data_IF_926756915777
#
_entry.id   IF_926756915777
#
_cell.length_a   1.000
_cell.length_b   1.000
_cell.length_c   1.000
_cell.angle_alpha   90.00
_cell.angle_beta   90.00
_cell.angle_gamma   90.00
#
_symmetry.space_group_name_H-M   'P 1'
#
loop_
_entity.id
_entity.type
_entity.pdbx_description
1 polymer ?
#
# COMPACT_ATOMS: atom_id res chain seq x y z
N UNK A 1 -30.04 -30.06 -12.21
CA UNK A 1 -28.62 -30.20 -11.29
C UNK A 1 -27.31 -30.01 -12.19
N UNK A 2 -26.92 -28.34 -13.29
CA UNK A 2 -25.49 -28.57 -13.68
C UNK A 2 -24.43 -28.72 -12.66
N UNK A 3 -23.75 -29.03 -12.59
CA UNK A 3 -22.42 -28.45 -12.24
C UNK A 3 -21.19 -27.19 -13.07
N UNK A 4 -21.07 -26.14 -12.54
CA UNK A 4 -20.35 -25.73 -13.56
C UNK A 4 -19.30 -26.12 -13.54
N UNK A 5 -18.60 -25.83 -15.16
CA UNK A 5 -17.36 -26.91 -15.69
C UNK A 5 -16.14 -26.15 -15.37
N UNK A 6 -15.34 -26.84 -14.64
CA UNK A 6 -13.96 -26.35 -14.59
C UNK A 6 -13.46 -26.25 -16.15
N UNK A 7 -13.58 -24.54 -16.21
CA UNK A 7 -12.46 -23.47 -16.88
C UNK A 7 -11.00 -24.18 -16.69
N UNK A 8 -10.29 -24.92 -17.54
CA UNK A 8 -8.94 -25.22 -17.78
C UNK A 8 -8.08 -23.87 -18.48
N UNK A 9 -7.71 -23.39 -17.53
CA UNK A 9 -7.22 -22.05 -18.00
C UNK A 9 -5.78 -22.15 -18.94
N UNK A 10 -5.71 -22.26 -20.12
CA UNK A 10 -4.79 -22.24 -20.72
C UNK A 10 -3.75 -20.97 -20.87
N UNK A 11 -2.86 -21.27 -19.92
CA UNK A 11 -2.25 -20.06 -19.90
C UNK A 11 -1.17 -19.41 -20.60
N UNK A 12 -1.05 -19.86 -21.78
CA UNK A 12 -0.23 -19.86 -22.78
C UNK A 12 -0.67 -18.91 -23.81
N UNK A 13 -1.84 -18.57 -24.03
CA UNK A 13 -2.56 -17.69 -25.56
C UNK A 13 -2.99 -16.48 -25.98
N UNK A 14 -2.23 -15.61 -25.10
CA UNK A 14 -3.13 -14.42 -24.84
C UNK A 14 -2.07 -13.15 -24.22
N UNK A 15 -0.81 -13.79 -24.27
CA UNK A 15 0.44 -11.88 -23.96
C UNK A 15 0.66 -11.92 -25.79
N UNK A 16 0.54 -10.69 -26.39
CA UNK A 16 1.16 -10.42 -27.55
C UNK A 16 2.06 -10.26 -26.92
N UNK A 17 3.23 -10.84 -28.09
CA UNK A 17 4.53 -10.32 -27.33
C UNK A 17 5.43 -9.09 -27.67
N UNK A 18 4.93 -8.15 -28.00
CA UNK A 18 5.60 -6.91 -27.92
C UNK A 18 5.35 -5.96 -26.65
N UNK A 19 4.79 -6.06 -25.66
CA UNK A 19 4.87 -5.65 -24.10
C UNK A 19 5.65 -6.04 -23.40
N UNK A 20 6.22 -7.40 -23.30
CA UNK A 20 7.25 -8.41 -22.79
C UNK A 20 8.50 -8.27 -23.06
N UNK A 21 9.14 -7.38 -24.05
CA UNK A 21 10.16 -7.15 -24.35
C UNK A 21 11.32 -5.61 -23.76
N UNK A 22 10.76 -5.57 -22.49
CA UNK A 22 11.37 -4.28 -22.20
C UNK A 22 11.43 -4.50 -20.80
N UNK A 23 11.07 -5.80 -19.63
CA UNK A 23 11.36 -5.81 -18.43
C UNK A 23 12.43 -7.22 -18.45
N UNK A 24 13.55 -7.03 -17.88
CA UNK A 24 14.66 -8.45 -17.39
C UNK A 24 13.94 -9.40 -16.71
N UNK A 25 13.00 -10.50 -17.12
CA UNK A 25 13.08 -11.35 -16.26
C UNK A 25 13.34 -11.88 -14.91
N UNK A 26 14.39 -11.85 -14.91
CA UNK A 26 15.38 -12.35 -13.70
C UNK A 26 15.56 -10.87 -12.61
N UNK A 27 15.54 -9.98 -13.20
CA UNK A 27 15.44 -8.74 -12.39
C UNK A 27 13.75 -8.69 -11.57
N UNK A 28 12.69 -8.73 -12.50
CA UNK A 28 11.10 -8.76 -12.16
C UNK A 28 10.93 -9.59 -11.52
N UNK A 29 11.76 -11.22 -11.48
CA UNK A 29 11.64 -12.20 -9.97
C UNK A 29 12.06 -11.68 -9.14
N UNK A 30 12.98 -10.66 -8.84
CA UNK A 30 13.33 -9.91 -7.87
C UNK A 30 12.97 -9.03 -7.43
N UNK A 31 11.43 -8.62 -7.71
CA UNK A 31 10.22 -8.11 -7.39
C UNK A 31 10.11 -7.31 -5.69
N UNK A 32 10.44 -6.49 -5.25
CA UNK A 32 9.68 -6.16 -4.25
C UNK A 32 8.03 -5.64 -4.49
N UNK A 33 7.13 -5.83 -3.12
CA UNK A 33 6.22 -5.75 -3.46
C UNK A 33 5.35 -5.04 -2.15
N UNK A 34 4.68 -3.65 -1.86
CA UNK A 34 4.35 -2.98 -0.66
C UNK A 34 3.06 -3.01 -1.09
N UNK A 35 2.10 -3.65 -0.28
CA UNK A 35 0.75 -3.55 -0.49
C UNK A 35 0.25 -2.71 0.95
N UNK A 36 -0.31 -1.60 0.52
CA UNK A 36 -0.54 -0.16 1.69
C UNK A 36 -2.05 -0.81 1.49
N UNK A 37 -2.75 -0.41 3.14
CA UNK A 37 -3.98 -0.56 3.11
C UNK A 37 -4.13 0.32 4.83
N UNK A 38 -4.90 0.84 4.96
CA UNK A 38 -5.81 1.39 6.46
C UNK A 38 -6.02 -0.06 7.17
N UNK A 39 -6.39 -0.96 6.67
CA UNK A 39 -6.60 -2.20 7.15
C UNK A 39 -5.58 -3.24 7.97
N UNK A 40 -4.56 -2.92 7.20
CA UNK A 40 -3.48 -4.05 7.70
C UNK A 40 -3.27 -3.84 9.26
N UNK A 41 -3.42 -5.32 10.33
CA UNK A 41 -3.56 -5.26 11.03
C UNK A 41 -4.39 -4.72 12.13
N UNK A 42 -5.38 -4.01 11.41
CA UNK A 42 -6.66 -3.00 11.96
C UNK A 42 -8.12 -3.51 10.88
N UNK A 43 -8.87 -4.18 11.70
CA UNK A 43 -10.30 -4.92 10.96
C UNK A 43 -11.14 -3.84 11.34
N UNK A 44 -11.27 -2.74 10.56
CA UNK A 44 -12.36 -1.78 10.09
C UNK A 44 -13.34 -2.11 9.18
N UNK A 45 -13.17 -3.44 8.35
CA UNK A 45 -14.61 -3.26 7.51
C UNK A 45 -13.67 -4.73 6.61
N UNK A 46 -14.55 -4.96 5.18
CA UNK A 46 -14.21 -5.46 4.11
C UNK A 46 -13.04 -6.07 3.62
N UNK A 47 -11.86 -4.87 3.77
CA UNK A 47 -10.87 -4.84 3.21
C UNK A 47 -9.66 -5.55 3.87
N UNK A 48 -9.61 -5.39 5.27
CA UNK A 48 -9.11 -6.53 6.15
C UNK A 48 -9.38 -8.22 5.86
N UNK A 49 -10.27 -8.45 5.44
CA UNK A 49 -10.78 -9.66 5.07
C UNK A 49 -10.21 -9.89 3.26
N UNK A 50 -10.21 -9.57 2.62
CA UNK A 50 -9.59 -9.12 1.26
C UNK A 50 -8.05 -9.78 1.52
N UNK A 51 -7.39 -8.53 2.18
CA UNK A 51 -5.78 -8.52 2.48
C UNK A 51 -5.45 -9.95 3.05
N UNK A 52 -5.95 -10.19 4.41
CA UNK A 52 -5.85 -11.55 4.76
C UNK A 52 -5.88 -12.30 4.16
N UNK A 53 -6.85 -12.85 3.70
CA UNK A 53 -7.26 -14.36 2.73
C UNK A 53 -6.30 -14.38 1.54
N UNK A 54 -5.95 -12.92 0.91
CA UNK A 54 -4.74 -12.97 -0.41
C UNK A 54 -3.70 -13.42 -0.03
N UNK A 55 -3.06 -12.54 1.49
CA UNK A 55 -2.00 -13.14 1.98
C UNK A 55 -1.56 -14.19 1.73
N UNK A 56 -1.91 -15.73 2.12
CA UNK A 56 -1.36 -16.46 1.73
C UNK A 56 -0.34 -16.91 0.29
N UNK A 57 -1.37 -16.67 -0.60
CA UNK A 57 -0.77 -16.95 -1.84
C UNK A 57 -0.25 -15.44 -2.69
N UNK A 58 0.13 -14.58 -2.12
CA UNK A 58 1.30 -13.59 -1.85
C UNK A 58 2.54 -13.61 -1.66
N UNK A 59 2.89 -14.13 -0.16
CA UNK A 59 3.75 -14.79 0.27
C UNK A 59 3.94 -16.23 -0.41
N UNK A 60 3.54 -17.26 -0.69
CA UNK A 60 4.03 -18.14 -1.80
C UNK A 60 4.64 -17.98 -3.06
N UNK A 61 3.88 -16.03 -3.78
CA UNK A 61 4.51 -16.19 -4.87
C UNK A 61 5.96 -15.00 -4.51
N UNK A 62 6.06 -14.61 -3.61
CA UNK A 62 6.89 -13.40 -3.71
C UNK A 62 7.88 -13.57 -2.55
N UNK A 63 7.48 -14.17 -1.46
CA UNK A 63 8.31 -14.73 0.09
C UNK A 63 8.18 -13.52 0.28
N UNK A 64 9.61 -13.43 1.25
CA UNK A 64 9.86 -12.24 2.28
C UNK A 64 9.95 -10.80 1.34
N UNK A 65 10.16 -10.71 -0.14
CA UNK A 65 9.53 -9.61 -0.94
C UNK A 65 8.60 -9.12 -0.89
N UNK A 66 7.03 -9.80 0.09
CA UNK A 66 6.20 -8.98 -0.32
C UNK A 66 5.88 -8.45 1.09
N UNK A 67 5.58 -6.77 1.45
CA UNK A 67 5.98 -6.44 2.92
C UNK A 67 4.35 -5.56 2.92
N UNK A 68 3.28 -5.65 4.00
CA UNK A 68 2.33 -5.08 3.82
C UNK A 68 2.68 -3.78 5.37
N UNK A 69 2.34 -3.01 4.37
CA UNK A 69 2.09 -1.46 4.85
C UNK A 69 0.64 -0.54 5.40
N UNK A 70 1.05 -0.58 7.08
CA UNK A 70 -0.12 0.04 7.74
C UNK A 70 -0.27 0.51 8.87
N UNK A 71 -1.16 1.93 9.15
CA UNK A 71 -0.94 2.77 10.47
C UNK A 71 -0.88 1.39 11.34
N UNK A 72 -0.74 2.26 12.72
CA UNK A 72 -0.21 1.57 14.00
C UNK A 72 -1.12 1.54 14.96
N UNK A 73 -1.83 0.42 14.72
CA UNK A 73 -3.00 0.25 15.90
C UNK A 73 -2.32 -0.58 16.91
N UNK A 74 -1.81 0.22 18.25
CA UNK A 74 -0.99 -0.88 19.77
C UNK A 74 -1.99 -1.88 19.55
N UNK A 75 -3.48 -1.94 20.05
CA UNK A 75 -4.03 -2.90 20.56
C UNK A 75 -4.10 -4.06 19.31
N UNK A 76 -4.57 -4.00 18.28
CA UNK A 76 -4.13 -5.14 17.48
C UNK A 76 -3.12 -5.30 17.23
N UNK A 77 -1.77 -4.82 16.83
CA UNK A 77 -0.53 -5.02 16.86
C UNK A 77 0.19 -6.27 18.16
N UNK A 78 -0.30 -5.93 19.39
CA UNK A 78 0.00 -6.83 20.41
C UNK A 78 -0.81 -8.14 20.15
N UNK A 79 -1.81 -8.57 19.71
CA UNK A 79 -2.88 -9.28 19.57
C UNK A 79 -2.43 -10.52 18.02
N UNK A 80 -2.02 -8.98 17.01
CA UNK A 80 -1.99 -10.34 15.79
C UNK A 80 -0.46 -10.04 15.04
N UNK A 81 0.24 -9.51 15.78
CA UNK A 81 1.44 -9.36 15.23
C UNK A 81 3.01 -9.77 15.95
N UNK A 82 3.70 -10.70 15.32
CA UNK A 82 4.81 -11.38 16.10
C UNK A 82 6.09 -10.03 15.52
N UNK A 83 6.35 -9.23 16.57
CA UNK A 83 7.00 -8.18 16.28
C UNK A 83 8.67 -8.52 16.77
N UNK A 84 9.00 -8.35 15.57
CA UNK A 84 10.34 -8.46 15.09
C UNK A 84 11.18 -7.72 14.59
N UNK A 85 12.73 -7.77 14.06
CA UNK A 85 13.50 -7.35 13.49
C UNK A 85 13.50 -7.67 11.61
N UNK A 86 13.69 -7.27 10.73
CA UNK A 86 13.38 -7.39 9.75
C UNK A 86 15.04 -7.81 9.41
N UNK A 87 14.87 -9.20 8.59
CA UNK A 87 16.11 -9.94 7.93
C UNK A 87 16.62 -8.95 6.64
N UNK A 88 15.91 -8.79 6.13
CA UNK A 88 16.20 -8.09 4.80
C UNK A 88 17.09 -6.20 5.15
N UNK A 89 18.28 -6.28 4.93
CA UNK A 89 19.40 -4.60 5.23
C UNK A 89 18.52 -3.90 5.18
N UNK A 90 17.88 -3.84 3.69
CA UNK A 90 17.50 -2.23 2.93
C UNK A 90 16.09 -1.95 4.14
N UNK A 91 15.44 -3.03 4.44
CA UNK A 91 13.90 -2.71 4.84
C UNK A 91 14.68 -2.09 6.50
N UNK A 92 15.83 -2.70 7.20
CA UNK A 92 16.55 -2.65 8.36
C UNK A 92 17.08 -1.10 7.97
N UNK A 93 17.61 -0.65 7.05
CA UNK A 93 18.43 0.57 7.25
C UNK A 93 16.62 1.70 7.18
N UNK A 94 15.96 1.28 6.28
CA UNK A 94 15.05 2.10 6.16
C UNK A 94 14.11 2.44 7.13
N UNK A 95 13.81 1.40 8.03
CA UNK A 95 13.19 1.60 9.32
C UNK A 95 14.37 2.37 10.71
N UNK A 96 15.39 1.87 10.46
CA UNK A 96 16.49 2.64 11.13
C UNK A 96 16.44 4.19 11.15
N UNK A 97 16.62 4.61 9.70
CA UNK A 97 16.35 6.02 9.34
C UNK A 97 14.86 6.68 9.74
N UNK A 98 14.13 6.20 9.47
CA UNK A 98 13.12 6.34 10.29
C UNK A 98 12.63 6.31 11.80
N UNK A 99 12.89 5.61 12.42
CA UNK A 99 12.91 5.69 13.81
C UNK A 99 13.50 6.77 14.54
N UNK A 100 15.49 6.99 13.41
CA UNK A 100 16.08 8.40 13.71
C UNK A 100 15.71 9.78 13.91
N UNK A 101 14.44 9.45 13.24
CA UNK A 101 13.91 11.04 13.00
C UNK A 101 12.45 10.95 13.92
N UNK A 102 12.33 10.35 15.30
CA UNK A 102 11.22 10.31 15.97
C UNK A 102 10.24 9.44 15.61
N UNK A 103 10.23 8.90 14.03
CA UNK A 103 8.74 8.13 13.83
C UNK A 103 8.95 6.95 14.10
N UNK A 104 8.12 6.61 14.74
CA UNK A 104 7.66 5.42 15.92
C UNK A 104 6.82 4.56 14.53
N UNK A 105 8.24 3.37 14.22
CA UNK A 105 7.56 2.61 13.32
C UNK A 105 8.02 0.74 13.83
N UNK A 106 7.00 0.03 13.56
CA UNK A 106 7.41 -1.15 14.06
C UNK A 106 7.25 -2.17 12.95
N UNK A 107 8.07 -2.93 13.13
CA UNK A 107 8.37 -4.11 12.09
C UNK A 107 7.89 -5.28 12.23
N UNK A 108 7.19 -6.41 12.03
CA UNK A 108 7.24 -7.51 12.98
C UNK A 108 6.05 -8.77 11.05
N UNK A 109 5.65 -9.64 12.18
CA UNK A 109 4.88 -10.44 10.79
C UNK A 109 3.67 -10.67 11.23
N UNK A 110 2.62 -10.60 10.49
CA UNK A 110 1.00 -10.76 11.03
C UNK A 110 0.93 -11.99 10.97
N UNK A 111 0.32 -12.61 12.29
CA UNK A 111 -0.03 -13.81 12.61
C UNK A 111 -1.54 -14.51 11.83
N UNK A 112 -1.40 -14.20 10.49
CA UNK A 112 -2.35 -14.79 9.58
C UNK A 112 -1.75 -16.34 8.52
N UNK A 113 -2.22 -16.27 7.76
CA UNK A 113 -2.20 -17.44 6.34
C UNK A 113 -1.15 -17.03 5.93
N UNK A 114 -0.06 -17.53 5.77
CA UNK A 114 1.24 -17.17 4.57
C UNK A 114 2.59 -16.34 5.30
N UNK A 115 2.02 -15.60 7.32
CA UNK A 115 3.38 -14.96 7.71
C UNK A 115 3.93 -13.91 7.35
N UNK A 116 2.71 -12.69 6.62
CA UNK A 116 3.07 -12.03 5.62
C UNK A 116 4.46 -11.01 6.28
N UNK A 117 4.91 -10.55 6.57
CA UNK A 117 5.96 -9.07 6.72
C UNK A 117 5.32 -7.86 6.88
N UNK A 118 4.98 -6.93 8.01
CA UNK A 118 4.62 -5.78 8.28
C UNK A 118 5.06 -4.51 8.70
N UNK A 119 4.82 -3.85 8.37
CA UNK A 119 5.17 -2.34 8.77
C UNK A 119 4.33 -1.27 9.32
N UNK A 120 4.33 -0.97 10.45
CA UNK A 120 2.94 -0.14 11.09
C UNK A 120 3.85 1.47 11.51
N UNK A 121 3.40 2.31 11.11
CA UNK A 121 3.54 3.19 11.35
C UNK A 121 2.36 4.27 12.19
N UNK A 122 3.42 4.60 13.09
CA UNK A 122 2.87 5.47 14.17
C UNK A 122 2.44 7.05 13.54
N UNK A 123 1.11 6.82 13.54
CA UNK A 123 0.54 8.59 12.48
C UNK A 123 0.88 9.35 13.93
N UNK A 124 0.55 9.19 15.01
CA UNK A 124 0.45 10.24 16.31
C UNK A 124 2.25 10.68 16.41
N UNK A 125 3.32 9.68 16.73
CA UNK A 125 4.63 10.30 16.47
C UNK A 125 4.87 11.17 15.41
N UNK A 126 4.09 11.65 14.23
CA UNK A 126 4.76 12.70 13.02
C UNK A 126 3.35 13.39 12.77
N UNK A 127 2.50 13.84 13.57
CA UNK A 127 1.46 14.77 13.36
C UNK A 127 1.91 16.11 13.77
N UNK A 128 3.06 16.60 14.36
CA UNK A 128 3.35 17.72 14.28
C UNK A 128 4.44 18.45 12.98
N UNK A 129 4.11 17.45 11.80
CA UNK A 129 4.51 17.83 10.57
C UNK A 129 3.59 18.07 9.40
N UNK A 130 2.33 17.65 10.25
CA UNK A 130 1.18 17.56 9.14
C UNK A 130 0.84 19.01 8.24
N UNK A 131 0.98 20.06 8.46
CA UNK A 131 1.44 21.35 8.42
C UNK A 131 1.86 21.56 6.64
N UNK A 132 2.93 21.11 7.00
CA UNK A 132 3.99 20.92 5.75
C UNK A 132 3.27 19.75 4.41
N UNK A 133 2.85 18.72 5.12
CA UNK A 133 2.23 18.08 4.16
C UNK A 133 0.96 18.02 3.63
N UNK A 134 0.47 18.89 4.28
CA UNK A 134 -0.75 19.63 3.56
C UNK A 134 -0.50 21.08 2.61
N UNK A 135 0.26 21.87 2.74
CA UNK A 135 1.09 22.94 2.12
C UNK A 135 1.27 21.76 0.99
N UNK A 136 2.51 21.01 1.38
CA UNK A 136 2.85 20.28 -0.01
C UNK A 136 2.33 19.49 -1.08
N UNK A 137 0.73 19.21 -0.69
CA UNK A 137 -0.30 18.43 -0.94
C UNK A 137 -1.07 19.49 -1.91
N UNK A 138 -1.19 20.66 -1.61
CA UNK A 138 -1.70 21.65 -1.76
C UNK A 138 -1.26 22.51 -3.18
N UNK A 139 0.03 22.87 -3.22
CA UNK A 139 1.17 23.26 -4.21
C UNK A 139 1.26 21.91 -5.22
N UNK A 140 1.22 20.71 -4.97
CA UNK A 140 1.51 19.80 -5.99
C UNK A 140 0.45 19.50 -6.85
N UNK A 141 -0.79 19.66 -5.97
CA UNK A 141 -1.87 18.39 -6.38
C UNK A 141 -3.26 20.12 -6.86
N UNK A 142 -3.34 20.90 -5.63
CA UNK A 142 -4.55 21.98 -5.44
C UNK A 142 -5.42 20.95 -4.94
N UNK A 143 -5.36 20.00 -3.60
CA UNK A 143 -5.90 19.58 -2.90
C UNK A 143 -6.23 19.79 -1.51
N UNK A 144 -6.80 20.47 -1.47
CA UNK A 144 -6.92 21.25 0.59
C UNK A 144 -7.65 20.15 1.36
N UNK A 145 -6.87 20.07 2.70
CA UNK A 145 -7.69 19.31 3.37
C UNK A 145 -7.98 20.16 4.83
N UNK A 146 -9.65 19.69 4.93
CA UNK A 146 -9.90 20.91 6.14
C UNK A 146 -9.27 20.01 7.52
N UNK A 147 -9.20 22.02 8.41
CA UNK A 147 -8.57 21.40 9.60
C UNK A 147 -8.93 20.05 10.62
N UNK A 148 -10.70 20.73 10.63
CA UNK A 148 -11.60 19.42 11.74
C UNK A 148 -11.46 17.80 10.96
N UNK A 149 -10.97 17.82 10.08
CA UNK A 149 -11.18 16.60 9.25
C UNK A 149 -10.13 15.43 9.92
N UNK A 150 -10.28 14.66 10.58
CA UNK A 150 -9.09 13.61 11.26
C UNK A 150 -8.81 12.73 10.40
N UNK A 151 -10.07 12.49 9.38
CA UNK A 151 -9.60 10.90 8.68
C UNK A 151 -8.73 11.58 7.60
N UNK A 152 -8.93 12.87 7.18
CA UNK A 152 -8.35 13.23 5.82
C UNK A 152 -6.69 13.51 6.41
N UNK A 153 -6.70 13.97 8.00
CA UNK A 153 -5.30 14.35 8.55
C UNK A 153 -4.63 13.19 8.65
N UNK A 154 -5.16 12.07 8.93
CA UNK A 154 -4.23 10.83 9.19
C UNK A 154 -4.29 10.15 7.99
N UNK A 155 -4.55 10.22 6.90
CA UNK A 155 -4.80 9.99 5.53
C UNK A 155 -3.74 10.67 5.26
N UNK A 156 -3.49 12.22 5.64
CA UNK A 156 -2.25 13.02 5.07
C UNK A 156 -1.02 12.39 5.71
N UNK A 157 -0.91 12.10 7.34
CA UNK A 157 -0.18 11.82 7.58
C UNK A 157 0.65 10.22 6.98
N UNK A 158 -0.15 9.38 7.59
CA UNK A 158 -0.12 8.08 6.83
C UNK A 158 0.39 7.84 5.38
N UNK A 159 0.03 8.48 4.42
CA UNK A 159 0.68 9.10 3.08
C UNK A 159 1.72 9.36 3.21
N UNK A 160 2.04 10.47 3.44
CA UNK A 160 3.45 10.94 4.01
C UNK A 160 4.54 10.34 4.37
N UNK A 161 4.12 9.58 5.28
CA UNK A 161 4.67 8.68 5.82
C UNK A 161 5.46 6.77 4.78
N UNK A 162 4.30 6.63 4.56
CA UNK A 162 4.22 5.77 3.20
C UNK A 162 5.13 5.99 2.18
N UNK A 163 5.26 7.51 1.82
CA UNK A 163 5.77 7.94 0.90
C UNK A 163 7.52 8.49 1.31
N UNK A 164 8.03 8.42 2.36
CA UNK A 164 9.09 8.79 2.93
C UNK A 164 9.58 6.56 2.88
N UNK A 165 8.69 6.11 3.47
CA UNK A 165 9.03 4.53 3.51
C UNK A 165 9.78 4.26 1.98
N UNK A 166 8.83 4.57 1.47
CA UNK A 166 9.30 4.25 -0.11
C UNK A 166 10.51 4.36 -0.60
N UNK A 167 10.50 6.21 -0.57
CA UNK A 167 12.33 6.64 -1.27
C UNK A 167 13.03 6.27 -0.43
N UNK A 168 13.45 6.47 0.84
CA UNK A 168 14.25 5.71 1.46
C UNK A 168 14.32 3.72 1.08
N UNK A 169 13.36 3.18 0.98
CA UNK A 169 13.72 1.58 0.68
C UNK A 169 14.42 1.76 -0.73
N UNK A 170 13.80 2.62 -1.47
CA UNK A 170 14.22 2.52 -3.06
C UNK A 170 15.88 2.81 -3.17
N UNK A 171 16.26 4.03 -2.28
CA UNK A 171 17.37 4.52 -2.03
C UNK A 171 18.44 3.00 -1.50
N UNK A 172 17.70 2.87 -0.35
CA UNK A 172 18.82 1.56 -0.24
C UNK A 172 18.75 -0.06 -0.71
N UNK A 173 17.83 0.45 -1.65
CA UNK A 173 18.06 -0.96 -2.81
C UNK A 173 19.02 -0.62 -3.71
N UNK A 174 18.94 0.42 -4.46
CA UNK A 174 19.81 0.90 -5.27
C UNK A 174 21.62 0.64 -4.71
N UNK A 175 21.78 0.98 -3.51
CA UNK A 175 23.08 0.45 -3.18
C UNK A 175 23.17 -0.85 -2.81
N UNK A 176 22.00 -0.86 -2.25
CA UNK A 176 22.20 -3.02 -1.89
C UNK A 176 22.73 -4.30 -2.74
N UNK A 177 21.65 -3.94 -3.92
CA UNK A 177 21.22 -4.76 -4.96
C UNK A 177 22.32 -4.33 -6.31
N UNK A 178 22.21 -5.18 -6.79
CA UNK A 178 23.42 -4.87 -8.32
C UNK A 178 22.00 -5.33 -9.16
N UNK A 179 22.94 -4.26 -10.59
CA UNK A 179 21.95 -4.18 -11.90
C UNK A 179 21.81 -5.58 -12.27
N UNK A 180 20.59 -5.69 -13.14
CA UNK A 180 19.56 -4.79 -13.23
C UNK A 180 18.62 -4.27 -11.72
N UNK A 181 18.63 -3.35 -11.63
CA UNK A 181 17.70 -3.20 -10.47
C UNK A 181 16.52 -4.03 -10.21
N UNK A 182 15.64 -4.34 -8.89
CA UNK A 182 14.97 -5.34 -8.64
C UNK A 182 13.67 -3.97 -8.80
N UNK A 183 12.63 -4.06 -9.50
CA UNK A 183 11.45 -3.63 -9.42
C UNK A 183 11.11 -3.37 -7.94
N UNK A 184 10.24 -2.46 -7.82
CA UNK A 184 9.59 -1.56 -6.55
C UNK A 184 8.10 -1.36 -6.59
N UNK A 185 7.32 -2.20 -6.54
CA UNK A 185 5.58 -1.83 -6.73
C UNK A 185 5.31 -1.52 -5.08
N UNK A 186 4.62 -0.59 -5.27
CA UNK A 186 3.71 0.09 -4.20
C UNK A 186 1.83 -0.43 -5.02
N UNK A 187 1.00 -0.90 -4.21
CA UNK A 187 -0.13 -1.53 -4.08
C UNK A 187 -1.44 -0.80 -3.14
N UNK A 188 -2.02 0.54 -3.33
CA UNK A 188 -2.64 1.01 -2.60
C UNK A 188 -4.20 0.83 -2.60
N UNK A 189 -4.81 0.42 -1.68
CA UNK A 189 -6.03 0.35 -1.37
C UNK A 189 -6.87 1.42 -0.87
N UNK A 190 -7.96 1.83 -1.80
CA UNK A 190 -8.90 3.14 -0.90
C UNK A 190 -8.67 4.30 -0.62
N UNK A 191 -9.16 5.11 -0.69
CA UNK A 191 -9.00 6.39 -0.93
C UNK A 191 -7.70 7.18 0.54
N UNK A 192 -8.03 6.52 1.66
CA UNK A 192 -7.18 6.89 2.79
C UNK A 192 -5.20 6.58 2.84
N UNK A 193 -5.35 5.72 1.62
CA UNK A 193 -3.85 5.01 1.60
C UNK A 193 -3.55 5.99 0.33
N UNK A 194 -4.07 6.99 -0.72
CA UNK A 194 -4.19 6.71 -1.92
C UNK A 194 -3.03 8.20 -1.80
N UNK A 195 -3.60 9.05 -0.32
CA UNK A 195 -2.15 10.45 -0.33
C UNK A 195 -0.52 10.04 -0.40
N UNK A 196 -0.19 8.49 -0.16
CA UNK A 196 0.57 8.20 -0.11
C UNK A 196 1.18 7.69 -1.69
N UNK A 197 0.31 7.08 -2.45
CA UNK A 197 0.49 7.20 -4.22
C UNK A 197 1.17 8.47 -4.80
N UNK A 198 0.09 9.50 -4.45
CA UNK A 198 -0.18 11.20 -5.33
C UNK A 198 1.46 11.91 -4.19
N UNK A 199 2.06 11.63 -3.37
CA UNK A 199 3.00 11.80 -2.64
C UNK A 199 4.66 11.07 -3.33
N UNK A 200 4.04 9.72 -4.02
CA UNK A 200 5.06 8.68 -4.69
C UNK A 200 4.95 9.27 -5.94
N UNK A 201 4.24 9.75 -6.73
CA UNK A 201 4.17 9.79 -7.86
C UNK A 201 4.35 11.60 -8.05
N UNK A 202 4.46 12.54 -7.26
CA UNK A 202 4.76 13.90 -6.96
C UNK A 202 6.28 14.04 -6.61
N UNK A 203 6.55 13.05 -5.97
CA UNK A 203 7.86 13.40 -5.62
C UNK A 203 9.04 12.71 -6.37
N UNK A 204 8.54 11.72 -7.71
CA UNK A 204 9.15 11.15 -8.43
C UNK A 204 9.87 9.97 -7.95
N UNK A 205 9.33 9.85 -7.35
CA UNK A 205 9.86 7.85 -6.59
C UNK A 205 10.03 6.82 -7.69
N UNK A 206 10.89 5.98 -7.81
CA UNK A 206 11.40 4.94 -8.53
C UNK A 206 10.80 3.93 -8.32
N UNK A 207 9.15 3.77 -8.23
CA UNK A 207 7.99 3.00 -7.72
C UNK A 207 6.91 2.64 -8.44
N UNK A 208 6.85 1.83 -9.09
CA UNK A 208 5.55 1.15 -10.02
C UNK A 208 4.27 2.00 -8.73
N UNK A 209 3.86 2.41 -9.22
CA UNK A 209 2.03 2.27 -8.17
C UNK A 209 1.14 1.85 -8.96
N UNK A 210 -0.16 0.71 -7.58
CA UNK A 210 -1.10 0.65 -8.67
C UNK A 210 -2.44 0.47 -7.13
N UNK A 211 -3.25 1.40 -7.93
CA UNK A 211 -4.40 1.80 -7.00
C UNK A 211 -5.76 0.73 -7.37
N UNK A 212 -6.35 0.14 -6.23
CA UNK A 212 -7.26 -0.62 -6.26
C UNK A 212 -8.67 0.63 -4.99
N UNK A 213 -9.85 0.41 -5.70
CA UNK A 213 -10.51 1.07 -4.99
C UNK A 213 -11.87 0.08 -4.88
N UNK A 214 -12.43 -0.38 -3.58
CA UNK A 214 -13.12 -1.23 -2.96
C UNK A 214 -14.58 -0.98 -3.35
N UNK A 215 -14.81 0.49 -3.28
CA UNK A 215 -16.55 0.81 -3.38
C UNK A 215 -15.62 2.72 -3.50
N UNK A 216 -16.48 2.79 -4.98
CA UNK A 216 -16.28 4.40 -4.83
C UNK A 216 -17.12 5.35 -3.61
N UNK A 217 -16.56 6.40 -3.21
CA UNK A 217 -17.51 7.12 -1.73
C UNK A 217 -18.55 7.51 -2.80
N UNK A 218 -18.76 8.15 -3.82
CA UNK A 218 -20.03 9.26 -4.31
C UNK A 218 -21.19 7.75 -4.65
N UNK A 219 -20.70 6.82 -4.49
CA UNK A 219 -22.06 5.68 -4.73
C UNK A 219 -22.24 5.21 -3.72
N UNK A 220 -21.20 5.27 -2.71
CA UNK A 220 -21.86 4.70 -1.16
C UNK A 220 -23.11 5.95 -1.31
N UNK A 221 -22.91 7.28 -0.97
CA UNK A 221 -23.28 8.14 -0.79
C UNK A 221 -24.97 8.15 -1.47
N UNK A 222 -24.70 8.43 -2.32
CA UNK A 222 -26.21 7.81 -3.62
C UNK A 222 -26.69 6.99 -3.81
N UNK A 223 -26.25 5.40 -2.94
CA UNK A 223 -27.02 4.83 -2.44
C UNK A 223 -27.85 4.76 -1.29
N UNK A 224 -27.23 4.98 -0.42
CA UNK A 224 -27.81 5.36 0.77
C UNK A 224 -28.50 6.15 0.81
N UNK A 225 -28.76 7.28 -0.24
CA UNK A 225 -30.17 8.41 -0.68
C UNK A 225 -30.78 8.05 -1.26
N UNK A 226 -31.13 6.56 -1.67
CA UNK A 226 -32.52 6.30 -2.44
C UNK A 226 -32.31 6.86 -3.67
N UNK A 227 -31.20 7.38 -4.28
CA UNK A 227 -31.60 7.53 -5.47
C UNK A 227 -31.32 6.57 -6.87
N UNK A 228 -32.00 6.42 -7.80
CA UNK A 228 -31.51 5.89 -9.06
C UNK A 228 -30.12 5.22 -9.48
N UNK A 229 -29.05 5.22 -8.85
CA UNK A 229 -27.39 5.68 -9.42
C UNK A 229 -27.12 5.28 -10.77
N UNK A 230 -27.56 3.77 -10.93
CA UNK A 230 -27.32 3.23 -12.31
C UNK A 230 -27.88 3.95 -13.20
N UNK A 231 -29.22 4.50 -13.61
CA UNK A 231 -29.97 4.96 -14.37
C UNK A 231 -29.81 6.31 -14.21
N UNK A 232 -28.85 7.20 -14.05
CA UNK A 232 -28.67 8.45 -13.48
C UNK A 232 -26.65 8.64 -13.93
N UNK A 233 -25.96 7.63 -13.88
CA UNK A 233 -24.60 8.12 -14.06
C UNK A 233 -23.91 8.43 -14.62
N UNK A 234 -24.74 8.77 -16.25
CA UNK A 234 -24.04 9.84 -17.21
C UNK A 234 -24.27 11.25 -16.52
N UNK A 235 -25.17 11.98 -15.69
CA UNK A 235 -24.98 13.28 -15.27
C UNK A 235 -24.61 13.43 -14.38
N UNK A 236 -23.86 12.47 -13.38
CA UNK A 236 -23.32 12.94 -12.35
C UNK A 236 -21.37 12.64 -12.01
N UNK A 237 -21.17 12.38 -13.23
CA UNK A 237 -19.64 12.45 -14.07
C UNK A 237 -19.71 13.30 -15.33
#
# INVERSE_FOLDING_TARGET
GRRASTARYNRDSLITNDLVQSINPEAYQRRYVFEVAWEVVNKVGGIYTVIRTKAGSAVEELGDRYVLLGPLNEVCMRTEVDVTEPTNEALKRTIKAMRAHDTKVVFGRWLIEGYPNVVLFDIGSSAWRIDSWKKELWESCNIGIPVHDSECNDAVIFGALVAWFLKEFAENVRELETDPQPPIIAHFHEWLTSIGLIFSRTRHLPVATVFTTHATLLGRYLCASSVDLYNHLSILI
#
